data_IF_486911142302
#
_entry.id   IF_486911142302
#
_cell.length_a   1.000
_cell.length_b   1.000
_cell.length_c   1.000
_cell.angle_alpha   90.00
_cell.angle_beta   90.00
_cell.angle_gamma   90.00
#
_symmetry.space_group_name_H-M   'P 1'
#
loop_
_entity.id
_entity.type
_entity.pdbx_description
1 polymer ?
#
# COMPACT_ATOMS: atom_id res chain seq x y z
N UNK A 1 27.56 13.84 5.44
CA UNK A 1 26.64 13.31 3.99
C UNK A 1 27.50 11.94 4.02
N UNK A 2 28.59 11.87 3.80
CA UNK A 2 29.13 10.59 3.81
C UNK A 2 28.85 9.37 4.62
N UNK A 3 28.98 9.98 6.51
CA UNK A 3 27.86 9.32 7.41
C UNK A 3 27.03 8.55 6.91
N UNK A 4 25.72 9.35 6.81
CA UNK A 4 24.72 8.97 6.31
C UNK A 4 24.56 7.84 5.69
N UNK A 5 24.68 8.16 4.23
CA UNK A 5 25.06 7.09 3.19
C UNK A 5 25.24 5.91 3.60
N UNK A 6 26.43 6.15 4.04
CA UNK A 6 27.34 4.90 4.91
C UNK A 6 26.30 4.30 5.90
N UNK A 7 25.58 4.56 6.65
CA UNK A 7 25.02 4.07 7.55
C UNK A 7 23.46 3.02 6.40
N UNK A 8 23.09 4.03 5.84
CA UNK A 8 21.93 3.41 4.94
C UNK A 8 22.52 2.05 4.46
N UNK A 9 23.73 2.18 3.93
CA UNK A 9 24.30 1.09 2.88
C UNK A 9 24.45 -0.33 3.63
N UNK A 10 24.79 -0.08 5.38
CA UNK A 10 25.39 -0.67 5.96
C UNK A 10 24.41 -1.65 6.72
N UNK A 11 23.15 -1.03 6.84
CA UNK A 11 21.88 -1.45 7.39
C UNK A 11 21.22 -2.19 6.19
N UNK A 12 21.13 -1.57 4.70
CA UNK A 12 20.63 -2.68 3.46
C UNK A 12 21.73 -3.84 3.55
N UNK A 13 23.09 -3.78 3.60
CA UNK A 13 23.60 -4.89 3.87
C UNK A 13 23.51 -5.75 4.89
N UNK A 14 22.68 -5.38 5.90
CA UNK A 14 22.56 -6.50 7.15
C UNK A 14 20.99 -6.76 6.46
N UNK A 15 20.65 -6.89 5.39
CA UNK A 15 19.11 -7.21 5.31
C UNK A 15 18.03 -6.43 5.83
N UNK A 16 18.45 -4.96 6.54
CA UNK A 16 16.91 -4.49 6.26
C UNK A 16 16.70 -3.58 4.71
N UNK A 17 15.66 -3.17 5.12
CA UNK A 17 14.28 -2.44 3.85
C UNK A 17 14.13 -1.38 3.69
N UNK A 18 14.48 -0.80 2.59
CA UNK A 18 14.03 0.56 2.60
C UNK A 18 12.10 0.62 2.61
N UNK A 19 11.79 1.60 3.49
CA UNK A 19 10.42 1.99 3.63
C UNK A 19 9.86 2.93 3.71
N UNK A 20 10.93 4.19 3.71
CA UNK A 20 10.19 5.79 2.81
C UNK A 20 11.10 6.64 3.40
N UNK A 21 10.76 7.65 3.00
CA UNK A 21 12.13 8.76 3.07
C UNK A 21 10.57 10.17 3.09
N UNK A 22 11.25 10.82 4.17
CA UNK A 22 10.36 12.36 4.35
C UNK A 22 11.51 13.45 4.70
N UNK A 23 11.20 14.77 4.36
CA UNK A 23 11.56 15.89 4.79
C UNK A 23 11.24 16.64 5.98
N UNK A 24 11.79 17.03 7.09
CA UNK A 24 11.36 17.44 8.00
C UNK A 24 12.21 18.03 9.18
N UNK A 25 12.51 19.41 9.95
CA UNK A 25 12.86 20.28 11.01
C UNK A 25 14.32 20.47 10.51
N UNK A 26 14.31 20.50 8.73
CA UNK A 26 15.92 20.96 7.98
C UNK A 26 16.83 19.52 7.77
N UNK A 27 16.21 18.49 8.30
CA UNK A 27 16.52 17.16 7.49
C UNK A 27 16.09 16.31 6.09
N UNK A 28 16.19 15.20 6.54
CA UNK A 28 15.92 14.18 5.58
C UNK A 28 16.01 12.85 6.07
N UNK A 29 14.86 12.28 6.26
CA UNK A 29 15.00 11.20 7.20
C UNK A 29 14.74 9.80 6.45
N UNK A 30 15.15 9.03 6.48
CA UNK A 30 15.06 7.75 5.94
C UNK A 30 14.70 6.58 6.82
N UNK A 31 13.55 5.79 6.52
CA UNK A 31 12.73 4.93 7.58
C UNK A 31 13.53 3.40 6.79
N UNK A 32 14.26 2.50 7.56
CA UNK A 32 14.91 1.33 6.87
C UNK A 32 13.68 0.18 7.66
N UNK A 33 13.19 -0.94 7.58
CA UNK A 33 12.77 -1.99 8.67
C UNK A 33 14.09 -3.08 8.12
N UNK A 34 14.32 -2.82 9.57
CA UNK A 34 15.23 -4.61 9.88
C UNK A 34 14.38 -6.13 9.84
N UNK A 35 14.78 -7.01 9.62
CA UNK A 35 14.08 -8.60 9.42
C UNK A 35 13.43 -8.75 10.60
N UNK A 36 13.51 -7.84 11.61
CA UNK A 36 12.59 -8.76 13.13
C UNK A 36 11.29 -7.64 12.55
N UNK A 37 11.61 -7.01 11.92
CA UNK A 37 10.17 -5.78 11.43
C UNK A 37 10.68 -4.58 12.41
N UNK A 38 11.32 -3.86 12.96
CA UNK A 38 11.61 -2.81 13.72
C UNK A 38 12.10 -1.58 12.64
N UNK A 39 11.39 -0.74 13.16
CA UNK A 39 11.82 0.54 12.17
C UNK A 39 12.80 1.30 12.78
N UNK A 40 13.97 1.47 11.20
CA UNK A 40 14.86 2.29 12.08
C UNK A 40 15.19 4.11 11.56
N UNK A 41 15.24 5.29 11.95
CA UNK A 41 15.42 5.64 11.08
C UNK A 41 16.55 6.77 11.17
N UNK A 42 17.10 6.97 10.01
CA UNK A 42 18.33 6.86 9.43
C UNK A 42 18.02 8.42 8.83
N UNK A 43 19.17 9.87 9.43
CA UNK A 43 18.65 11.41 9.21
C UNK A 43 20.38 11.66 8.79
N UNK A 44 19.89 12.54 7.95
CA UNK A 44 21.03 13.49 6.76
C UNK A 44 20.43 15.17 7.44
N UNK A 45 21.48 16.10 7.81
CA UNK A 45 21.07 17.33 7.83
C UNK A 45 20.59 18.16 6.11
N UNK A 46 19.72 18.87 5.67
CA UNK A 46 19.65 19.52 4.39
C UNK A 46 20.98 20.67 4.74
N UNK A 47 21.69 20.74 4.21
CA UNK A 47 22.59 22.02 3.89
C UNK A 47 22.41 22.38 2.39
N UNK A 48 21.77 23.68 2.78
CA UNK A 48 22.03 24.94 1.45
C UNK A 48 20.65 24.19 0.55
N UNK A 49 19.78 23.73 1.07
CA UNK A 49 19.12 22.60 0.32
C UNK A 49 19.09 20.96 -0.28
N UNK A 50 20.44 21.10 -0.42
CA UNK A 50 21.15 19.61 -0.67
C UNK A 50 21.13 18.55 0.03
N UNK A 51 21.06 17.50 -0.12
CA UNK A 51 21.37 16.42 0.13
C UNK A 51 21.99 15.35 -0.62
N UNK A 52 22.61 14.56 -0.01
CA UNK A 52 23.07 13.04 -0.61
C UNK A 52 21.92 12.27 -1.35
N UNK A 53 21.66 11.82 -2.77
CA UNK A 53 20.52 10.64 -3.00
C UNK A 53 21.13 9.55 -2.20
N UNK A 54 20.18 8.46 -2.41
CA UNK A 54 20.20 7.45 -1.97
C UNK A 54 19.70 6.39 -3.12
N UNK A 55 19.46 6.70 -4.47
CA UNK A 55 18.91 5.84 -5.22
C UNK A 55 19.58 4.71 -5.68
N UNK A 56 20.85 4.97 -5.60
CA UNK A 56 21.78 4.29 -6.57
C UNK A 56 22.02 3.22 -5.62
N UNK A 57 21.55 3.09 -3.74
CA UNK A 57 21.48 2.03 -2.53
C UNK A 57 20.28 1.30 -2.69
N UNK A 58 19.02 2.12 -2.72
CA UNK A 58 17.70 2.05 -2.89
C UNK A 58 16.83 2.37 -3.88
N UNK A 59 16.65 2.07 -4.97
CA UNK A 59 15.98 2.34 -6.04
C UNK A 59 14.57 2.66 -5.69
N UNK A 60 14.30 2.13 -4.61
CA UNK A 60 12.95 2.67 -4.42
C UNK A 60 12.97 3.63 -3.88
N UNK A 61 13.44 4.32 -2.81
CA UNK A 61 13.77 5.66 -3.00
C UNK A 61 13.16 6.64 -4.18
N UNK A 62 13.41 6.16 -4.96
CA UNK A 62 13.24 7.42 -6.44
C UNK A 62 11.71 8.47 -6.29
N UNK A 63 10.69 8.09 -6.01
CA UNK A 63 9.88 8.46 -5.68
C UNK A 63 9.67 9.41 -4.61
N UNK A 64 9.86 8.66 -3.27
CA UNK A 64 10.36 9.68 -2.31
C UNK A 64 11.17 11.18 -2.52
N UNK A 65 11.97 10.75 -3.02
CA UNK A 65 13.40 12.02 -3.42
C UNK A 65 12.90 12.57 -4.18
N UNK A 66 12.07 12.59 -5.29
CA UNK A 66 11.03 13.54 -6.23
C UNK A 66 10.09 14.44 -5.38
N UNK A 67 9.14 13.54 -4.93
CA UNK A 67 8.38 14.31 -3.89
C UNK A 67 8.84 14.93 -2.53
N UNK A 68 10.16 14.91 -2.37
CA UNK A 68 10.45 15.91 -1.18
C UNK A 68 10.88 17.12 -2.24
N UNK A 69 11.50 17.01 -3.60
CA UNK A 69 11.83 17.85 -4.16
C UNK A 69 10.95 18.82 -4.87
N UNK A 70 9.76 18.61 -5.03
CA UNK A 70 8.61 18.90 -5.17
C UNK A 70 8.28 19.68 -4.49
N UNK A 71 7.65 18.92 -3.21
CA UNK A 71 6.78 19.30 -1.82
C UNK A 71 7.66 20.53 -1.04
N UNK A 72 9.09 20.24 -1.26
CA UNK A 72 9.79 20.72 0.22
C UNK A 72 11.09 21.66 -0.58
N UNK A 73 11.34 21.93 -2.17
CA UNK A 73 12.49 22.47 -2.77
C UNK A 73 13.59 22.00 -2.54
N UNK A 74 13.52 20.57 -2.19
CA UNK A 74 15.34 20.36 -1.35
C UNK A 74 15.69 19.50 -3.37
N UNK A 75 17.00 19.00 -3.22
CA UNK A 75 17.86 19.01 -4.01
C UNK A 75 18.69 17.64 -3.76
N UNK A 76 18.28 16.08 -4.80
CA UNK A 76 18.86 15.34 -3.74
C UNK A 76 20.65 15.01 -4.83
N UNK A 77 21.55 15.14 -4.63
CA UNK A 77 22.85 14.78 -5.00
C UNK A 77 22.87 13.71 -5.76
N UNK A 78 22.69 13.29 -6.45
CA UNK A 78 23.35 12.47 -7.39
C UNK A 78 22.18 11.41 -7.93
N UNK A 79 21.07 12.38 -7.84
CA UNK A 79 19.94 11.46 -8.10
C UNK A 79 19.53 11.63 -9.62
N UNK A 80 19.66 11.11 -11.08
CA UNK A 80 19.99 11.33 -12.38
C UNK A 80 18.98 10.16 -12.93
N UNK A 81 17.73 10.91 -13.76
CA UNK A 81 17.84 11.97 -13.97
C UNK A 81 16.60 12.59 -12.86
N UNK A 82 16.61 14.14 -12.07
CA UNK A 82 15.96 13.78 -11.33
C UNK A 82 14.64 14.96 -12.09
N UNK A 83 13.13 14.05 -12.21
CA UNK A 83 12.24 14.87 -12.66
C UNK A 83 11.16 15.07 -11.71
N UNK A 84 10.36 15.99 -12.41
CA UNK A 84 8.68 16.36 -11.30
C UNK A 84 8.25 14.89 -10.90
N UNK A 85 7.58 14.78 -10.02
CA UNK A 85 6.51 13.63 -9.32
C UNK A 85 5.22 14.31 -9.25
N UNK A 86 5.24 15.32 -8.13
CA UNK A 86 4.13 16.31 -8.07
C UNK A 86 3.43 17.54 -8.78
N UNK A 87 4.60 17.75 -9.37
CA UNK A 87 4.30 19.08 -9.74
C UNK A 87 4.34 18.87 -11.46
N UNK A 88 2.59 19.08 -11.11
CA UNK A 88 2.21 19.03 -12.77
C UNK A 88 2.05 20.65 -13.83
N UNK A 89 2.80 21.77 -13.24
CA UNK A 89 2.93 22.90 -14.20
C UNK A 89 3.86 23.10 -15.25
N UNK A 90 4.85 22.09 -14.69
CA UNK A 90 6.41 21.65 -15.87
C UNK A 90 5.98 20.93 -17.19
N UNK A 91 6.56 21.32 -17.91
CA UNK A 91 6.40 21.03 -19.35
C UNK A 91 6.49 19.55 -19.48
N UNK A 92 5.37 18.79 -20.12
CA UNK A 92 5.61 16.81 -20.67
C UNK A 92 6.73 16.47 -20.84
N UNK A 93 7.71 17.24 -21.34
CA UNK A 93 8.68 16.83 -22.06
C UNK A 93 10.10 17.03 -20.87
N UNK A 94 10.09 17.52 -19.93
CA UNK A 94 10.88 17.35 -18.80
C UNK A 94 10.29 16.03 -17.73
N UNK A 95 9.06 15.51 -17.99
CA UNK A 95 8.68 14.50 -16.95
C UNK A 95 8.62 13.24 -17.38
N UNK A 96 8.49 13.01 -18.86
CA UNK A 96 8.84 12.08 -19.61
C UNK A 96 10.67 11.75 -19.61
N UNK A 97 11.02 10.07 -19.96
CA UNK A 97 12.06 9.96 -19.90
C UNK A 97 12.38 9.49 -21.80
N UNK A 98 12.78 10.27 -22.29
CA UNK A 98 13.64 10.21 -23.83
C UNK A 98 14.17 8.19 -24.05
N UNK A 99 13.25 7.53 -24.81
CA UNK A 99 13.37 6.63 -25.14
C UNK A 99 13.87 6.44 -26.61
N UNK A 100 14.77 5.22 -27.24
CA UNK A 100 15.41 5.10 -28.00
C UNK A 100 15.54 3.77 -28.50
N UNK A 101 14.77 3.76 -29.70
CA UNK A 101 14.25 2.29 -30.53
C UNK A 101 14.31 2.89 -32.02
N UNK A 102 13.71 1.60 -33.02
CA UNK A 102 13.23 2.00 -33.99
C UNK A 102 12.09 2.29 -34.17
N UNK A 103 11.67 3.57 -34.34
CA UNK A 103 10.45 4.05 -34.30
C UNK A 103 9.53 4.07 -33.29
N UNK A 104 9.93 4.20 -32.53
CA UNK A 104 9.10 4.28 -30.95
C UNK A 104 8.29 5.24 -30.95
N UNK A 105 6.95 5.03 -31.18
CA UNK A 105 5.75 6.11 -31.19
C UNK A 105 5.10 6.41 -28.97
N UNK A 106 4.73 6.97 -28.90
CA UNK A 106 4.02 7.26 -28.03
C UNK A 106 2.31 7.00 -28.41
N UNK A 107 1.87 6.16 -26.56
CA UNK A 107 0.31 6.20 -26.65
C UNK A 107 0.24 6.64 -25.22
N UNK A 108 -1.08 8.17 -25.39
CA UNK A 108 -1.26 8.83 -24.36
C UNK A 108 -2.80 8.13 -23.98
N UNK A 109 -2.92 7.78 -22.35
CA UNK A 109 -3.94 7.22 -21.83
C UNK A 109 -3.82 7.96 -20.63
N UNK A 110 -5.31 8.55 -20.39
CA UNK A 110 -5.90 9.60 -19.11
C UNK A 110 -5.61 11.08 -19.21
N UNK A 111 -5.60 11.99 -18.36
CA UNK A 111 -5.74 11.38 -16.84
C UNK A 111 -7.15 10.87 -16.78
N UNK A 112 -8.14 11.58 -17.59
CA UNK A 112 -9.63 11.33 -17.65
C UNK A 112 -10.09 9.72 -17.95
N UNK A 113 -10.47 8.77 -17.74
CA UNK A 113 -10.97 7.47 -17.63
C UNK A 113 -12.62 7.56 -17.32
N UNK A 114 -13.08 8.30 -18.28
CA UNK A 114 -14.84 7.83 -18.49
C UNK A 114 -14.98 8.14 -16.89
N UNK A 115 -14.52 8.72 -16.24
CA UNK A 115 -15.05 8.15 -14.82
C UNK A 115 -15.18 6.93 -13.87
N UNK A 116 -14.46 6.03 -14.77
CA UNK A 116 -14.42 4.93 -14.02
C UNK A 116 -13.74 4.83 -12.45
N UNK A 117 -12.46 5.33 -13.12
CA UNK A 117 -11.18 5.07 -11.68
C UNK A 117 -10.90 6.59 -12.42
N UNK A 118 -10.10 6.85 -10.64
CA UNK A 118 -9.48 7.68 -10.52
C UNK A 118 -8.29 8.68 -11.55
N UNK A 119 -8.21 10.21 -11.43
CA UNK A 119 -7.03 10.23 -12.56
C UNK A 119 -5.69 9.78 -12.76
N UNK A 120 -5.25 9.59 -13.61
CA UNK A 120 -3.49 9.46 -13.75
C UNK A 120 -3.35 9.33 -15.28
N UNK A 121 -2.01 9.94 -15.54
CA UNK A 121 -1.95 10.02 -17.20
C UNK A 121 -0.94 8.83 -17.63
N UNK A 122 -1.38 8.16 -18.12
CA UNK A 122 -0.01 6.68 -18.80
C UNK A 122 0.16 7.21 -20.17
N UNK A 123 1.85 7.29 -20.24
CA UNK A 123 2.38 7.13 -21.28
C UNK A 123 3.31 5.97 -21.75
N UNK A 124 2.65 5.33 -22.68
CA UNK A 124 3.50 4.12 -22.97
C UNK A 124 4.25 5.01 -24.55
N UNK A 125 5.36 4.37 -24.37
CA UNK A 125 6.50 4.62 -25.01
C UNK A 125 6.49 3.00 -25.71
N UNK A 126 5.87 2.70 -27.41
CA UNK A 126 5.94 1.53 -28.14
C UNK A 126 6.51 1.85 -29.35
N UNK A 127 7.26 -0.18 -29.52
CA UNK A 127 7.13 -0.11 -31.09
C UNK A 127 6.29 -1.37 -31.45
N UNK A 128 5.71 -1.29 -32.63
CA UNK A 128 4.83 -1.86 -32.85
C UNK A 128 3.23 -2.23 -31.41
N UNK A 129 3.00 -3.00 -31.00
CA UNK A 129 2.17 -3.57 -30.03
C UNK A 129 2.54 -3.36 -29.00
N UNK A 130 4.27 -3.61 -28.70
CA UNK A 130 4.99 -3.95 -27.25
C UNK A 130 5.40 -2.22 -26.64
N UNK A 131 5.30 -2.43 -25.32
CA UNK A 131 5.70 -1.55 -24.70
C UNK A 131 7.09 -1.67 -24.27
N UNK A 132 7.51 -0.34 -24.75
CA UNK A 132 9.41 -0.53 -24.46
C UNK A 132 9.56 0.50 -22.59
N UNK A 133 8.62 1.02 -22.59
CA UNK A 133 8.99 1.80 -21.12
C UNK A 133 7.22 2.13 -20.65
N UNK A 134 6.97 2.61 -20.01
CA UNK A 134 6.06 3.30 -19.61
C UNK A 134 5.98 4.33 -18.41
N UNK A 135 5.72 5.93 -18.71
CA UNK A 135 5.85 6.81 -17.74
C UNK A 135 4.56 6.70 -17.11
N UNK A 136 4.11 6.56 -15.79
CA UNK A 136 3.02 6.81 -15.07
C UNK A 136 3.28 8.61 -14.29
N UNK A 137 2.40 9.68 -14.59
CA UNK A 137 1.89 10.92 -13.47
C UNK A 137 1.01 10.55 -13.02
N UNK A 138 0.80 10.70 -11.91
CA UNK A 138 -0.20 10.63 -11.02
C UNK A 138 -0.61 11.86 -10.02
N UNK A 139 -0.92 12.22 -8.96
CA UNK A 139 -0.74 13.48 -8.07
C UNK A 139 -1.79 14.40 -8.41
N UNK A 140 -3.11 14.30 -9.92
CA UNK A 140 -3.98 14.94 -10.17
C UNK A 140 -4.89 15.03 -9.32
N UNK A 141 -4.69 14.46 -7.96
CA UNK A 141 -5.91 14.94 -7.05
C UNK A 141 -5.01 14.84 -5.46
N UNK A 142 -3.60 15.39 -5.77
CA UNK A 142 -2.51 15.30 -4.32
C UNK A 142 -3.34 16.69 -3.23
N UNK A 143 -4.18 16.42 -2.38
CA UNK A 143 -5.22 17.16 -1.45
C UNK A 143 -4.09 17.55 -0.64
N UNK A 144 -2.98 17.18 -0.45
CA UNK A 144 -2.26 17.98 0.74
C UNK A 144 -2.26 17.20 2.16
N UNK A 145 -3.08 16.15 2.33
CA UNK A 145 -3.44 15.26 3.84
C UNK A 145 -2.56 15.66 4.97
N UNK A 146 -1.49 15.01 4.39
CA UNK A 146 -0.47 14.92 5.37
C UNK A 146 -0.15 16.36 6.00
N UNK A 147 -0.04 17.58 4.94
CA UNK A 147 0.15 19.20 5.22
C UNK A 147 -0.59 20.12 6.15
N UNK A 148 -1.86 19.21 6.00
CA UNK A 148 -3.30 19.36 6.46
C UNK A 148 -3.28 19.21 8.18
N UNK A 149 -3.15 17.62 8.18
CA UNK A 149 -2.87 17.42 9.59
C UNK A 149 -1.80 18.20 10.62
N UNK A 150 -0.75 19.02 9.87
CA UNK A 150 0.04 19.99 10.72
C UNK A 150 -0.43 20.74 11.94
N UNK A 151 -0.06 21.12 12.90
CA UNK A 151 -0.73 21.72 14.01
C UNK A 151 -1.58 21.58 14.54
N UNK A 152 -2.65 19.96 14.11
CA UNK A 152 -3.84 19.91 14.65
C UNK A 152 -2.83 18.82 16.28
N UNK A 153 -3.90 19.03 16.93
CA UNK A 153 -3.85 17.56 17.84
C UNK A 153 -3.92 16.09 17.37
N UNK A 154 -2.94 15.62 17.92
CA UNK A 154 -3.09 14.11 17.22
C UNK A 154 -4.20 13.38 17.02
N UNK A 155 -5.43 13.41 17.84
CA UNK A 155 -6.71 12.67 17.73
C UNK A 155 -7.14 12.90 16.34
N UNK A 156 -6.91 15.06 16.19
CA UNK A 156 -7.71 15.81 15.04
C UNK A 156 -6.81 15.30 13.37
N UNK A 157 -6.02 14.72 13.73
CA UNK A 157 -5.27 14.20 12.20
C UNK A 157 -5.90 13.07 12.20
N UNK A 158 -6.08 12.48 12.91
CA UNK A 158 -6.45 10.68 12.50
C UNK A 158 -7.59 10.84 11.25
N UNK A 159 -8.73 11.51 10.93
CA UNK A 159 -9.75 11.77 9.68
C UNK A 159 -9.00 11.39 8.67
N UNK A 160 -8.05 12.88 8.76
CA UNK A 160 -6.99 13.20 7.41
C UNK A 160 -6.29 11.98 6.88
N UNK A 161 -5.96 11.25 7.62
CA UNK A 161 -5.34 9.67 7.41
C UNK A 161 -6.04 8.57 6.88
N UNK A 162 -7.17 8.68 7.21
CA UNK A 162 -8.10 7.81 6.52
C UNK A 162 -8.96 8.15 5.30
N UNK A 163 -8.81 9.30 5.46
CA UNK A 163 -9.50 10.12 3.98
C UNK A 163 -8.52 9.98 2.57
N UNK A 164 -7.28 9.55 3.34
CA UNK A 164 -6.19 8.92 2.40
C UNK A 164 -6.88 8.17 1.39
N UNK A 165 -8.14 6.94 1.43
CA UNK A 165 -8.32 6.20 0.13
C UNK A 165 -9.61 5.24 1.25
N UNK A 166 -10.70 5.25 0.68
CA UNK A 166 -11.90 4.31 1.02
C UNK A 166 -11.31 3.18 1.10
N UNK A 167 -10.56 2.51 0.11
CA UNK A 167 -10.01 1.24 0.42
C UNK A 167 -9.22 0.83 1.16
N UNK A 168 -8.15 1.52 1.88
CA UNK A 168 -6.96 1.36 2.87
C UNK A 168 -7.55 2.42 3.80
N UNK A 169 -8.68 2.16 4.19
CA UNK A 169 -9.25 3.37 5.52
C UNK A 169 -8.78 3.37 6.87
N UNK A 170 -9.57 2.00 6.90
CA UNK A 170 -8.49 0.68 8.23
C UNK A 170 -7.26 1.15 8.47
N UNK A 171 -6.33 0.64 7.95
CA UNK A 171 -4.99 0.23 8.01
C UNK A 171 -4.08 1.90 7.67
N UNK A 172 -4.33 2.52 7.11
CA UNK A 172 -4.35 4.06 7.24
C UNK A 172 -4.44 4.41 8.50
N UNK A 173 -5.97 4.63 9.32
CA UNK A 173 -6.18 5.21 9.97
C UNK A 173 -5.64 3.69 11.69
N UNK A 174 -5.40 3.10 11.80
CA UNK A 174 -4.66 2.15 12.66
C UNK A 174 -3.15 2.28 12.50
N UNK A 175 -2.72 2.71 11.28
CA UNK A 175 -0.92 3.35 10.82
C UNK A 175 -0.74 4.37 11.77
N UNK A 176 -1.81 5.22 11.64
CA UNK A 176 -1.70 6.48 12.46
C UNK A 176 -1.90 6.64 14.17
N UNK A 177 -2.61 6.16 14.17
CA UNK A 177 -3.15 5.72 15.65
C UNK A 177 -2.23 5.21 16.41
N UNK A 178 -1.44 4.16 16.09
CA UNK A 178 -0.70 3.47 16.92
C UNK A 178 1.06 3.98 16.45
N UNK A 179 1.51 5.26 15.37
CA UNK A 179 2.02 6.28 15.63
C UNK A 179 1.97 6.90 16.50
N UNK A 180 0.93 7.80 16.61
CA UNK A 180 0.51 8.65 17.79
C UNK A 180 0.34 8.03 19.65
N UNK A 181 -0.10 6.89 19.34
CA UNK A 181 0.16 5.48 20.55
C UNK A 181 1.35 5.81 21.15
N UNK A 182 2.47 5.77 20.21
CA UNK A 182 4.11 5.77 20.56
C UNK A 182 4.41 7.19 20.91
N UNK A 183 4.01 7.87 20.90
CA UNK A 183 4.25 9.59 21.43
C UNK A 183 3.47 10.27 22.29
N UNK A 184 2.39 9.14 22.69
CA UNK A 184 1.64 9.32 23.96
C UNK A 184 1.60 8.16 24.92
N UNK A 185 2.90 7.34 24.92
CA UNK A 185 3.25 6.18 25.51
C UNK A 185 2.25 5.58 26.03
N UNK A 186 1.59 5.03 24.89
CA UNK A 186 0.12 4.54 24.94
C UNK A 186 0.54 2.78 24.23
N UNK A 187 0.06 1.69 24.96
CA UNK A 187 0.26 0.38 24.12
C UNK A 187 -1.55 -0.28 24.21
N UNK A 188 -1.75 -1.17 22.86
CA UNK A 188 -2.98 -1.57 22.38
C UNK A 188 -3.13 -2.28 23.95
N UNK A 189 -4.39 -2.36 24.57
CA UNK A 189 -4.82 -3.78 25.46
C UNK A 189 -5.25 -4.41 24.35
N UNK A 190 -5.18 -6.00 25.02
CA UNK A 190 -5.79 -7.46 23.76
C UNK A 190 -6.81 -7.31 23.05
N UNK A 191 -7.78 -6.23 23.67
CA UNK A 191 -9.23 -6.24 23.11
C UNK A 191 -9.08 -4.82 22.26
N UNK A 192 -7.81 -3.89 22.61
CA UNK A 192 -7.90 -3.00 20.87
C UNK A 192 -7.25 -3.85 20.14
N UNK A 193 -6.15 -4.41 20.41
CA UNK A 193 -5.15 -4.98 19.55
C UNK A 193 -6.59 -6.13 18.36
N UNK A 194 -7.54 -6.86 19.13
CA UNK A 194 -8.09 -7.88 18.23
C UNK A 194 -8.99 -7.07 17.45
N UNK A 195 -9.81 -5.43 18.11
CA UNK A 195 -10.79 -4.89 17.38
C UNK A 195 -10.36 -4.53 16.25
N UNK A 196 -8.95 -4.35 16.39
CA UNK A 196 -8.25 -3.56 15.07
C UNK A 196 -7.84 -4.22 14.00
N UNK A 197 -7.82 -6.06 14.49
CA UNK A 197 -6.69 -6.68 13.76
C UNK A 197 -8.27 -7.64 13.02
N UNK A 198 -9.23 -7.75 13.63
CA UNK A 198 -10.42 -7.87 13.10
C UNK A 198 -10.88 -6.22 12.31
N UNK A 199 -10.82 -5.17 12.06
CA UNK A 199 -11.41 -4.34 11.08
C UNK A 199 -10.39 -4.22 10.12
N UNK A 200 -9.23 -4.57 10.19
CA UNK A 200 -7.93 -5.10 9.46
C UNK A 200 -8.26 -5.48 8.23
N UNK A 201 -8.36 -6.91 8.75
CA UNK A 201 -8.81 -8.70 8.22
C UNK A 201 -10.47 -8.20 7.19
N UNK A 202 -11.11 -7.54 7.97
CA UNK A 202 -12.54 -7.17 7.03
C UNK A 202 -11.87 -5.91 5.83
N UNK A 203 -11.54 -5.74 5.94
CA UNK A 203 -10.97 -4.53 4.82
C UNK A 203 -10.43 -5.34 4.07
N UNK A 204 -9.21 -6.01 4.21
CA UNK A 204 -8.96 -6.91 3.43
C UNK A 204 -9.57 -7.81 2.78
N UNK A 205 -10.85 -8.76 3.24
CA UNK A 205 -11.66 -9.78 2.04
C UNK A 205 -12.42 -8.63 1.22
N UNK A 206 -12.76 -7.80 1.59
CA UNK A 206 -13.95 -6.99 0.30
C UNK A 206 -12.71 -6.51 -0.38
N UNK A 207 -11.85 -6.39 -0.38
CA UNK A 207 -10.47 -5.77 -1.09
C UNK A 207 -10.49 -6.76 -1.83
N UNK A 208 -9.92 -7.49 -1.91
CA UNK A 208 -8.89 -8.98 -2.29
C UNK A 208 -10.35 -9.48 -3.21
N UNK A 209 -11.52 -9.97 -2.80
CA UNK A 209 -12.58 -10.38 -3.54
C UNK A 209 -13.43 -9.28 -4.67
N UNK A 210 -12.93 -8.25 -4.32
CA UNK A 210 -13.20 -6.80 -5.50
C UNK A 210 -11.87 -7.18 -6.55
N UNK A 211 -10.55 -7.28 -5.94
CA UNK A 211 -9.50 -7.15 -7.16
C UNK A 211 -9.37 -8.84 -7.46
N UNK A 212 -9.89 -9.88 -7.34
CA UNK A 212 -10.36 -11.04 -8.09
C UNK A 212 -10.84 -10.65 -9.45
N UNK A 213 -12.25 -9.72 -8.79
CA UNK A 213 -13.30 -9.46 -9.76
C UNK A 213 -12.92 -9.01 -11.78
N UNK A 214 -11.95 -7.90 -10.55
CA UNK A 214 -11.35 -6.85 -11.46
C UNK A 214 -10.30 -7.22 -12.56
N UNK A 215 -9.84 -8.30 -11.98
CA UNK A 215 -8.66 -9.41 -12.63
C UNK A 215 -9.38 -10.49 -13.79
N UNK A 216 -10.66 -10.84 -13.62
CA UNK A 216 -11.59 -11.58 -14.40
C UNK A 216 -12.24 -10.33 -15.38
N UNK A 217 -12.38 -8.98 -14.87
CA UNK A 217 -13.22 -7.92 -16.21
C UNK A 217 -11.91 -7.47 -17.03
N UNK A 218 -10.68 -7.88 -16.76
CA UNK A 218 -8.95 -7.71 -17.35
C UNK A 218 -8.95 -8.14 -18.53
N UNK A 219 -9.67 -9.67 -18.58
CA UNK A 219 -9.76 -10.66 -19.51
C UNK A 219 -10.90 -10.93 -19.93
N UNK A 220 -11.79 -9.84 -19.59
CA UNK A 220 -13.42 -9.99 -20.30
C UNK A 220 -14.72 -11.29 -19.86
N UNK A 221 -13.96 -11.66 -18.78
CA UNK A 221 -14.89 -12.46 -17.81
C UNK A 221 -15.71 -11.78 -17.40
N UNK A 222 -16.47 -11.34 -17.92
CA UNK A 222 -17.80 -10.60 -17.05
C UNK A 222 -18.95 -11.55 -16.27
N UNK A 223 -18.76 -12.98 -16.11
CA UNK A 223 -19.64 -13.71 -15.40
C UNK A 223 -18.54 -13.68 -13.98
N UNK A 224 -17.55 -14.14 -13.90
CA UNK A 224 -16.50 -14.25 -13.17
C UNK A 224 -16.31 -12.89 -12.51
N UNK A 225 -16.21 -11.73 -13.03
CA UNK A 225 -16.22 -10.50 -12.26
C UNK A 225 -17.92 -10.17 -11.87
N UNK A 226 -18.83 -10.32 -12.08
CA UNK A 226 -19.90 -10.21 -11.32
C UNK A 226 -20.22 -10.68 -10.02
N UNK A 227 -19.73 -12.04 -10.40
CA UNK A 227 -19.44 -12.91 -9.03
C UNK A 227 -19.09 -12.44 -7.94
N UNK A 228 -17.90 -11.89 -8.29
CA UNK A 228 -16.74 -11.46 -7.14
C UNK A 228 -17.16 -9.90 -6.62
N UNK A 229 -18.11 -8.99 -7.81
CA UNK A 229 -19.09 -7.85 -7.54
C UNK A 229 -19.76 -7.99 -6.50
N UNK A 230 -20.76 -9.41 -6.47
CA UNK A 230 -21.74 -9.47 -5.55
C UNK A 230 -20.96 -10.09 -4.13
N UNK A 231 -19.85 -10.61 -4.62
CA UNK A 231 -19.05 -11.32 -2.94
C UNK A 231 -18.97 -9.83 -1.64
N UNK A 232 -18.37 -9.28 -2.72
CA UNK A 232 -17.44 -7.96 -2.29
C UNK A 232 -18.86 -6.61 -2.24
N UNK A 233 -20.13 -7.00 -2.38
CA UNK A 233 -20.79 -5.89 -2.01
C UNK A 233 -21.31 -6.53 -0.28
N UNK A 234 -21.24 -7.80 -0.80
CA UNK A 234 -21.86 -8.94 0.34
C UNK A 234 -21.27 -8.12 1.46
N UNK A 235 -19.97 -8.38 1.80
CA UNK A 235 -18.21 -8.60 2.86
C UNK A 235 -18.85 -6.52 2.98
N UNK A 236 -19.45 -5.52 2.26
CA UNK A 236 -19.21 -4.44 2.02
C UNK A 236 -20.67 -3.65 3.27
N UNK A 237 -21.43 -4.82 2.98
CA UNK A 237 -23.03 -4.53 3.77
C UNK A 237 -22.42 -4.77 5.17
N UNK A 238 -21.62 -6.01 5.62
CA UNK A 238 -21.41 -6.25 6.85
C UNK A 238 -20.74 -5.61 7.00
N UNK A 239 -19.26 -5.03 6.81
CA UNK A 239 -19.15 -3.97 7.39
C UNK A 239 -19.76 -2.72 7.89
N UNK A 240 -21.18 -2.67 7.02
CA UNK A 240 -21.87 -1.71 7.25
C UNK A 240 -22.82 -1.73 8.32
N UNK A 241 -23.40 -2.59 8.84
CA UNK A 241 -23.76 -3.49 9.90
C UNK A 241 -23.01 -3.56 11.25
N UNK A 242 -22.07 -3.79 11.05
CA UNK A 242 -20.68 -4.06 12.28
C UNK A 242 -20.48 -2.84 12.74
N UNK A 243 -20.29 -1.68 11.84
CA UNK A 243 -19.72 -0.62 12.22
C UNK A 243 -20.36 0.92 11.92
N UNK A 244 -21.38 0.61 11.11
CA UNK A 244 -22.43 1.77 10.74
C UNK A 244 -21.75 2.48 9.51
N UNK A 245 -20.55 1.55 8.85
CA UNK A 245 -19.96 1.93 7.32
C UNK A 245 -19.60 1.20 6.57
N UNK A 246 -19.36 1.39 5.53
CA UNK A 246 -19.44 0.36 4.48
C UNK A 246 -17.73 0.02 3.90
N UNK A 247 -17.24 1.09 4.79
CA UNK A 247 -15.75 1.40 4.51
C UNK A 247 -14.84 1.42 5.84
N UNK A 248 -15.87 1.00 6.80
CA UNK A 248 -14.76 0.90 8.45
C UNK A 248 -14.69 2.55 8.84
N UNK A 249 -15.01 3.27 8.07
CA UNK A 249 -14.66 5.07 8.71
C UNK A 249 -15.41 4.97 9.99
N UNK A 250 -14.38 5.87 10.73
CA UNK A 250 -14.59 6.00 12.03
C UNK A 250 -14.64 5.21 13.19
N UNK A 251 -14.12 3.71 12.76
CA UNK A 251 -13.85 2.36 13.98
C UNK A 251 -12.61 2.54 14.82
N UNK A 252 -11.67 3.26 14.49
CA UNK A 252 -11.09 3.73 15.31
C UNK A 252 -9.90 4.81 15.85
N UNK A 253 -10.00 4.79 16.62
CA UNK A 253 -9.81 5.95 17.22
C UNK A 253 -8.05 6.15 18.13
N UNK A 254 -7.82 7.53 18.12
CA UNK A 254 -6.39 7.27 18.87
C UNK A 254 -6.46 6.94 20.46
N UNK A 255 -5.74 5.94 20.94
CA UNK A 255 -6.07 5.49 21.87
C UNK A 255 -6.90 4.24 22.42
N UNK A 256 -7.53 3.82 21.34
CA UNK A 256 -8.39 2.95 21.38
C UNK A 256 -8.87 2.53 20.59
N UNK A 257 -10.14 1.82 20.38
CA UNK A 257 -11.35 2.02 19.46
C UNK A 257 -12.51 2.28 19.58
N UNK A 258 -13.93 2.75 18.61
CA UNK A 258 -14.95 2.98 18.67
C UNK A 258 -15.94 1.87 18.89
N UNK A 259 -15.78 0.94 18.18
CA UNK A 259 -16.98 -0.26 17.82
C UNK A 259 -16.80 -1.33 18.75
N UNK A 260 -17.99 -1.89 18.66
CA UNK A 260 -18.59 -2.69 19.54
C UNK A 260 -19.72 -3.44 19.14
N UNK A 261 -19.70 -4.60 19.13
CA UNK A 261 -20.63 -5.77 18.33
C UNK A 261 -20.58 -7.04 19.02
N UNK A 262 -21.78 -7.91 18.50
CA UNK A 262 -21.97 -9.14 18.93
C UNK A 262 -21.27 -10.23 17.48
N UNK A 263 -20.38 -10.99 18.20
CA UNK A 263 -19.99 -11.65 16.50
C UNK A 263 -20.63 -12.92 15.73
N UNK A 264 -22.18 -12.93 16.80
CA UNK A 264 -22.98 -14.33 15.68
C UNK A 264 -23.37 -14.06 14.06
N UNK A 265 -24.13 -13.09 14.44
CA UNK A 265 -24.18 -13.11 12.96
C UNK A 265 -23.12 -12.65 11.53
N UNK A 266 -22.31 -12.04 12.49
CA UNK A 266 -20.92 -11.61 11.74
C UNK A 266 -20.07 -13.27 11.02
N UNK A 267 -20.08 -13.96 11.94
CA UNK A 267 -19.52 -15.38 11.58
C UNK A 267 -20.84 -16.11 10.99
N UNK A 268 -21.74 -16.36 10.64
CA UNK A 268 -22.98 -16.92 9.89
C UNK A 268 -22.45 -16.40 8.34
N UNK A 269 -22.65 -14.87 8.47
CA UNK A 269 -22.26 -14.23 6.93
C UNK A 269 -21.23 -14.64 6.21
N UNK A 270 -20.47 -14.90 7.10
CA UNK A 270 -19.00 -15.03 6.75
C UNK A 270 -18.47 -16.10 6.19
N UNK A 271 -19.30 -16.96 7.03
CA UNK A 271 -19.23 -18.43 6.27
C UNK A 271 -20.28 -18.98 5.16
N UNK A 272 -20.67 -18.11 4.80
CA UNK A 272 -21.72 -18.34 3.40
C UNK A 272 -20.91 -17.17 2.48
N UNK A 273 -20.43 -16.04 2.76
CA UNK A 273 -19.38 -15.53 1.52
C UNK A 273 -18.50 -16.28 1.52
N UNK A 274 -17.22 -17.13 2.24
CA UNK A 274 -16.41 -17.67 2.37
C UNK A 274 -16.92 -18.95 1.10
N UNK A 275 -18.08 -19.53 1.69
CA UNK A 275 -18.41 -20.81 1.12
C UNK A 275 -18.54 -20.82 -0.69
N UNK A 276 -19.24 -19.44 -1.06
CA UNK A 276 -19.69 -19.29 -2.32
C UNK A 276 -18.31 -18.56 -2.98
N UNK A 277 -17.16 -17.67 -2.26
CA UNK A 277 -16.30 -17.55 -2.58
C UNK A 277 -15.27 -18.58 -3.49
N UNK A 278 -15.18 -19.83 -2.60
CA UNK A 278 -14.60 -21.10 -2.70
C UNK A 278 -15.15 -21.54 -4.00
N UNK A 279 -16.57 -21.80 -4.09
CA UNK A 279 -17.36 -22.22 -5.39
C UNK A 279 -16.92 -21.33 -6.31
N UNK A 280 -16.77 -20.06 -6.53
CA UNK A 280 -16.49 -19.39 -7.62
C UNK A 280 -15.07 -19.49 -7.69
N UNK A 281 -14.29 -19.44 -7.04
CA UNK A 281 -12.77 -19.65 -7.33
C UNK A 281 -12.74 -20.74 -8.25
N UNK A 282 -13.04 -21.78 -7.98
CA UNK A 282 -13.29 -23.31 -8.45
C UNK A 282 -13.51 -22.81 -9.26
N UNK A 283 -14.37 -22.38 -10.02
CA UNK A 283 -15.01 -22.07 -11.23
C UNK A 283 -13.42 -21.33 -12.49
N UNK A 284 -13.68 -20.23 -11.69
CA UNK A 284 -12.37 -19.81 -12.31
C UNK A 284 -10.83 -20.80 -12.99
N UNK A 285 -10.87 -21.88 -11.99
CA UNK A 285 -9.74 -22.47 -11.96
C UNK A 285 -10.23 -23.57 -13.30
N UNK A 286 -11.54 -23.99 -14.09
CA UNK A 286 -11.77 -24.63 -14.89
C UNK A 286 -12.31 -23.89 -16.17
N UNK A 287 -12.17 -22.73 -15.98
CA UNK A 287 -12.09 -21.89 -17.06
C UNK A 287 -10.86 -21.85 -17.98
N UNK A 288 -10.62 -22.62 -18.84
CA UNK A 288 -9.26 -22.33 -20.04
C UNK A 288 -8.86 -21.61 -20.23
N UNK A 289 -10.25 -20.03 -21.00
CA UNK A 289 -10.26 -18.76 -21.70
C UNK A 289 -9.55 -18.20 -20.75
N UNK A 290 -9.71 -17.79 -19.10
CA UNK A 290 -9.45 -17.60 -18.08
C UNK A 290 -7.79 -17.39 -17.45
N UNK A 291 -7.79 -19.13 -17.49
CA UNK A 291 -6.44 -19.27 -17.27
C UNK A 291 -5.39 -18.90 -18.06
N UNK A 292 -5.56 -19.03 -19.04
CA UNK A 292 -4.58 -19.20 -20.62
C UNK A 292 -4.05 -18.08 -20.76
N UNK A 293 -5.15 -16.64 -20.01
CA UNK A 293 -4.43 -15.31 -20.22
C UNK A 293 -3.73 -14.76 -19.32
N UNK A 294 -3.04 -15.36 -18.01
CA UNK A 294 -2.75 -14.72 -17.30
C UNK A 294 -1.51 -15.40 -16.71
N UNK A 295 -0.81 -16.28 -16.94
CA UNK A 295 0.87 -16.61 -17.47
C UNK A 295 1.38 -15.44 -18.20
N UNK A 296 2.84 -15.17 -17.53
CA UNK A 296 4.00 -14.49 -18.44
C UNK A 296 3.75 -13.30 -18.49
N UNK A 297 2.72 -12.80 -18.20
CA UNK A 297 2.26 -11.49 -18.15
C UNK A 297 2.34 -10.27 -17.00
N UNK A 298 2.90 -9.45 -17.25
CA UNK A 298 3.30 -8.32 -16.53
C UNK A 298 4.24 -8.99 -15.39
N UNK A 299 5.22 -9.42 -15.89
CA UNK A 299 6.14 -10.07 -14.64
C UNK A 299 6.98 -9.27 -14.03
N UNK A 300 7.14 -9.46 -12.84
CA UNK A 300 8.15 -8.98 -11.35
C UNK A 300 8.98 -10.05 -10.96
N UNK A 301 10.37 -9.65 -11.33
CA UNK A 301 11.04 -10.91 -10.59
C UNK A 301 11.28 -10.62 -9.57
N UNK A 302 11.95 -11.35 -8.64
CA UNK A 302 12.15 -11.21 -6.94
C UNK A 302 13.55 -10.10 -7.10
N UNK A 303 14.29 -9.88 -7.53
CA UNK A 303 15.14 -9.02 -7.68
C UNK A 303 14.80 -7.24 -8.32
N UNK A 304 13.58 -7.84 -9.12
CA UNK A 304 13.21 -6.40 -9.64
C UNK A 304 12.09 -6.09 -8.36
N UNK A 305 11.21 -7.22 -7.77
CA UNK A 305 10.79 -6.68 -6.81
C UNK A 305 11.41 -5.79 -5.59
N UNK A 306 12.68 -6.72 -4.83
CA UNK A 306 13.43 -6.31 -4.27
C UNK A 306 14.24 -4.91 -4.04
N UNK A 307 14.50 -4.47 -5.67
CA UNK A 307 14.98 -3.36 -6.03
C UNK A 307 14.09 -2.42 -6.12
N UNK A 308 12.55 -2.52 -6.36
CA UNK A 308 11.80 -1.43 -6.79
C UNK A 308 11.43 -1.46 -4.85
N UNK A 309 11.05 -2.46 -4.29
CA UNK A 309 10.85 -2.16 -2.89
C UNK A 309 9.50 -2.45 -3.21
N UNK A 310 9.04 -3.60 -3.44
CA UNK A 310 7.41 -3.55 -3.92
C UNK A 310 7.18 -4.57 -2.49
N UNK A 311 5.99 -4.58 -1.86
CA UNK A 311 4.90 -4.59 -0.97
C UNK A 311 3.93 -5.51 -0.94
N UNK A 312 3.16 -6.14 -0.33
CA UNK A 312 2.19 -6.63 -0.46
C UNK A 312 2.07 -7.83 -1.24
N UNK A 313 1.23 -8.07 -1.95
CA UNK A 313 0.44 -9.22 -2.93
C UNK A 313 1.32 -9.42 -3.62
N UNK A 314 1.98 -7.97 -3.92
CA UNK A 314 2.98 -7.65 -5.46
C UNK A 314 4.28 -8.50 -5.12
N UNK A 315 4.77 -8.23 -3.99
CA UNK A 315 6.31 -8.56 -3.19
C UNK A 315 5.87 -10.28 -2.78
N UNK A 316 5.02 -10.93 -2.16
CA UNK A 316 4.52 -12.20 -2.32
C UNK A 316 4.63 -13.09 -3.74
N UNK A 317 3.60 -12.24 -4.51
CA UNK A 317 3.79 -13.17 -5.67
C UNK A 317 5.19 -12.83 -6.84
N UNK A 318 5.84 -12.33 -6.53
CA UNK A 318 7.43 -12.45 -6.70
C UNK A 318 8.35 -13.35 -5.42
N UNK A 319 7.64 -13.55 -5.04
CA UNK A 319 8.53 -14.65 -3.92
C UNK A 319 9.18 -14.15 -2.81
N UNK A 320 8.88 -12.77 -2.13
CA UNK A 320 9.19 -12.48 -1.12
C UNK A 320 8.61 -12.47 -0.17
N UNK A 321 8.72 -13.24 0.84
CA UNK A 321 7.62 -13.94 2.24
C UNK A 321 7.73 -12.74 3.12
N UNK A 322 7.94 -11.38 3.06
CA UNK A 322 7.13 -10.15 3.47
C UNK A 322 6.19 -9.56 3.94
N UNK A 323 5.52 -9.70 5.26
CA UNK A 323 4.18 -9.44 5.25
C UNK A 323 3.93 -8.50 6.79
N UNK A 324 3.94 -7.62 7.10
CA UNK A 324 3.58 -6.67 8.37
C UNK A 324 3.01 -7.14 9.17
N UNK A 325 2.05 -7.94 9.21
CA UNK A 325 1.49 -8.39 9.90
C UNK A 325 2.12 -9.98 10.79
N UNK A 326 3.19 -10.25 10.24
CA UNK A 326 4.47 -11.36 10.85
C UNK A 326 5.07 -11.06 11.76
N UNK A 327 5.23 -9.48 11.66
CA UNK A 327 6.12 -8.99 12.51
C UNK A 327 5.88 -7.71 13.86
N UNK A 328 4.32 -7.53 13.68
CA UNK A 328 3.47 -6.71 14.34
C UNK A 328 3.36 -7.23 15.86
N UNK A 329 3.87 -6.15 16.66
CA UNK A 329 3.38 -6.45 18.32
C UNK A 329 2.37 -5.71 18.97
N UNK A 330 1.91 -4.84 18.15
CA UNK A 330 0.40 -4.30 18.61
C UNK A 330 -1.03 -4.54 18.12
N UNK A 331 -0.74 -5.50 17.39
CA UNK A 331 -2.30 -6.43 16.55
C UNK A 331 -2.21 -8.07 16.66
N UNK A 332 -2.98 -8.39 16.89
CA UNK A 332 -3.63 -9.79 17.17
C UNK A 332 -2.97 -11.00 16.37
N UNK A 333 -1.77 -10.96 15.65
CA UNK A 333 -1.69 -11.30 14.70
C UNK A 333 -0.54 -12.58 15.22
N UNK A 334 -0.29 -13.00 16.53
CA UNK A 334 0.16 -14.12 17.10
C UNK A 334 0.39 -15.14 16.26
N UNK A 335 1.26 -15.75 15.78
CA UNK A 335 1.67 -17.22 15.03
C UNK A 335 1.33 -17.02 13.44
N UNK A 336 1.11 -15.53 12.93
CA UNK A 336 0.95 -15.17 11.60
C UNK A 336 1.94 -16.17 10.78
N UNK A 337 1.92 -16.95 9.83
CA UNK A 337 3.16 -16.59 8.98
C UNK A 337 2.61 -16.03 7.26
N UNK A 338 3.41 -15.34 6.37
CA UNK A 338 3.44 -15.25 5.45
C UNK A 338 3.21 -15.95 4.96
N UNK A 339 2.45 -15.85 3.55
CA UNK A 339 2.08 -17.17 2.18
C UNK A 339 2.47 -16.50 1.16
N UNK A 340 3.47 -17.50 0.69
CA UNK A 340 3.94 -16.72 -1.43
C UNK A 340 2.83 -18.38 -2.02
N UNK A 341 2.79 -17.87 -3.01
CA UNK A 341 2.22 -18.78 -4.46
C UNK A 341 3.32 -19.60 -4.65
N UNK A 342 2.79 -21.19 -4.68
CA UNK A 342 3.48 -22.14 -5.02
C UNK A 342 4.83 -22.05 -6.28
N UNK A 343 3.99 -21.24 -6.96
CA UNK A 343 4.86 -20.94 -8.00
C UNK A 343 4.79 -19.38 -8.20
N UNK A 344 5.62 -19.02 -7.48
CA UNK A 344 6.07 -17.14 -7.26
C UNK A 344 6.46 -16.61 -8.76
N UNK A 345 5.68 -16.62 -9.43
CA UNK A 345 6.20 -16.43 -11.00
C UNK A 345 6.71 -14.39 -11.10
N UNK A 346 5.95 -14.15 -10.18
CA UNK A 346 5.86 -12.62 -10.38
C UNK A 346 5.08 -11.87 -11.47
N UNK A 347 3.90 -12.87 -11.84
CA UNK A 347 2.98 -12.91 -12.98
C UNK A 347 1.61 -12.43 -12.60
N UNK A 348 0.93 -11.88 -13.52
CA UNK A 348 -0.84 -11.60 -13.12
C UNK A 348 -1.52 -13.08 -12.29
N UNK A 349 -1.46 -14.09 -12.81
CA UNK A 349 -1.47 -15.53 -12.47
C UNK A 349 -1.05 -15.44 -10.30
N UNK A 350 0.29 -15.18 -10.36
CA UNK A 350 0.71 -15.31 -9.46
C UNK A 350 0.02 -14.29 -8.24
N UNK A 351 -0.01 -13.11 -8.86
CA UNK A 351 -0.60 -12.30 -8.20
C UNK A 351 -2.24 -12.31 -8.10
N UNK A 352 -2.66 -13.02 -8.91
CA UNK A 352 -4.01 -13.30 -8.18
C UNK A 352 -4.14 -14.58 -7.17
N UNK A 353 -3.41 -15.99 -7.78
CA UNK A 353 -3.05 -16.72 -6.90
C UNK A 353 -3.25 -16.07 -5.16
N UNK A 354 -1.92 -15.16 -4.91
CA UNK A 354 -1.32 -14.52 -3.95
C UNK A 354 -2.84 -13.93 -3.20
N UNK A 355 -3.96 -13.39 -3.80
CA UNK A 355 -5.16 -13.02 -3.00
C UNK A 355 -5.72 -14.02 -2.76
N UNK A 356 -6.20 -15.16 -3.50
CA UNK A 356 -6.54 -16.32 -2.91
C UNK A 356 -6.05 -16.66 -1.75
N UNK A 357 -4.93 -17.10 -2.01
CA UNK A 357 -4.60 -17.52 -0.62
C UNK A 357 -4.90 -16.70 -0.11
N UNK A 358 -4.73 -15.11 0.42
CA UNK A 358 -5.06 -14.46 1.60
C UNK A 358 -6.59 -14.19 1.85
N UNK A 359 -7.15 -14.25 0.90
CA UNK A 359 -9.02 -14.53 1.52
C UNK A 359 -8.88 -15.43 2.23
N UNK A 360 -8.46 -16.68 1.75
CA UNK A 360 -8.35 -17.99 2.77
C UNK A 360 -7.72 -17.68 4.01
N UNK A 361 -6.33 -17.05 4.34
CA UNK A 361 -6.72 -17.02 5.38
C UNK A 361 -7.03 -15.65 5.92
N UNK A 362 -7.15 -14.95 5.70
CA UNK A 362 -8.43 -13.69 6.24
C UNK A 362 -9.43 -14.34 6.86
N UNK A 363 -10.52 -15.42 6.21
CA UNK A 363 -11.63 -16.14 6.68
C UNK A 363 -11.20 -16.81 8.09
N UNK A 364 -10.07 -17.42 8.18
CA UNK A 364 -9.60 -18.18 9.45
C UNK A 364 -8.97 -17.10 10.44
N UNK A 365 -8.46 -16.22 9.76
CA UNK A 365 -8.22 -15.03 11.10
C UNK A 365 -9.83 -14.98 11.39
N UNK A 366 -10.20 -14.35 10.64
CA UNK A 366 -11.98 -13.79 11.63
C UNK A 366 -12.27 -14.49 12.03
N UNK A 367 -12.66 -15.87 12.09
CA UNK A 367 -13.12 -17.33 12.44
C UNK A 367 -12.44 -17.48 13.47
N UNK A 368 -11.55 -17.40 13.75
CA UNK A 368 -10.48 -17.20 14.95
C UNK A 368 -11.03 -15.93 16.01
N UNK A 369 -10.77 -15.16 15.88
CA UNK A 369 -10.55 -13.72 16.15
C UNK A 369 -12.32 -13.07 16.67
N UNK A 370 -13.36 -13.92 15.76
CA UNK A 370 -14.33 -13.33 15.97
C UNK A 370 -15.54 -14.54 17.11
N UNK A 371 -14.18 -15.28 18.23
CA UNK A 371 -15.33 -15.96 19.15
C UNK A 371 -15.49 -15.33 20.55
N UNK A 372 -15.31 -13.98 20.43
CA UNK A 372 -16.28 -13.01 21.91
C UNK A 372 -16.47 -12.39 21.18
N UNK A 373 -17.42 -11.62 21.91
CA UNK A 373 -17.78 -10.24 21.50
C UNK A 373 -16.76 -9.38 21.15
N UNK A 374 -16.89 -8.32 20.61
CA UNK A 374 -15.59 -6.73 20.34
C UNK A 374 -16.58 -6.21 21.19
N UNK A 375 -15.53 -5.24 21.76
CA UNK A 375 -16.23 -4.22 22.94
C UNK A 375 -15.18 -2.88 22.44
N UNK A 376 -15.94 -1.89 22.98
CA UNK A 376 -14.89 -0.81 22.69
C UNK A 376 -14.23 -0.41 23.57
N UNK A 377 -12.82 -0.33 23.11
CA UNK A 377 -11.55 -0.44 24.30
C UNK A 377 -10.85 0.67 24.26
N UNK A 378 -10.12 1.01 25.54
CA UNK A 378 -8.76 2.23 25.30
C UNK A 378 -7.23 1.06 25.42
N UNK A 379 -6.49 2.13 24.62
CA UNK A 379 -4.94 1.89 25.21
C UNK A 379 -5.09 1.73 26.38
N UNK A 380 -3.49 1.21 27.21
CA UNK A 380 -3.26 1.24 28.39
C UNK A 380 -1.71 2.24 28.52
N UNK A 381 -1.42 2.90 29.68
CA UNK A 381 -0.09 3.52 29.64
C UNK A 381 1.22 2.55 29.43
N UNK A 382 2.07 2.83 28.84
CA UNK A 382 3.18 2.03 27.95
C UNK A 382 4.87 2.57 28.33
N UNK A 383 4.45 3.86 29.47
CA UNK A 383 5.64 4.59 29.96
C UNK A 383 6.04 5.93 29.07
N UNK A 384 6.97 6.46 29.27
CA UNK A 384 7.35 8.16 28.50
C UNK A 384 6.87 7.99 26.88
N UNK A 385 6.57 8.87 26.58
CA UNK A 385 6.34 9.24 25.14
C UNK A 385 7.50 9.51 24.58
N UNK A 386 7.18 9.66 22.85
CA UNK A 386 8.56 10.19 21.83
C UNK A 386 8.20 11.19 20.90
N UNK A 387 9.02 11.79 20.85
CA UNK A 387 8.53 12.59 19.89
C UNK A 387 8.05 12.61 18.37
N UNK A 388 8.49 11.50 17.99
CA UNK A 388 8.22 10.76 16.56
C UNK A 388 7.88 9.15 17.06
N UNK A 389 6.60 9.03 16.25
CA UNK A 389 6.33 7.49 15.98
C UNK A 389 6.11 7.07 14.85
N UNK A 390 6.70 6.02 15.01
CA UNK A 390 6.74 5.63 13.01
C UNK A 390 6.24 3.77 13.56
N UNK A 391 5.29 3.68 12.55
CA UNK A 391 4.65 1.85 12.35
C UNK A 391 4.50 1.11 11.00
N UNK A 392 4.34 0.71 10.73
CA UNK A 392 3.99 0.04 9.52
C UNK A 392 2.81 -1.42 10.13
N UNK A 393 1.97 -1.09 8.75
CA UNK A 393 0.68 -1.84 9.08
C UNK A 393 -0.06 -2.45 7.27
N UNK A 394 0.02 -3.78 7.82
CA UNK A 394 -0.07 -4.17 5.99
C UNK A 394 -1.68 -4.12 5.42
N UNK A 395 -1.58 -3.14 4.65
CA UNK A 395 -3.07 -2.92 3.94
C UNK A 395 -3.01 -4.17 2.71
N UNK A 396 -4.33 -4.18 2.04
CA UNK A 396 -4.19 -5.22 0.70
C UNK A 396 -3.60 -4.40 -0.07
N UNK A 397 -2.77 -3.66 -0.25
CA UNK A 397 -2.23 -3.48 -0.94
C UNK A 397 -0.72 -3.73 -1.08
N UNK A 398 -0.21 -3.63 0.52
CA UNK A 398 1.01 -3.86 1.31
C UNK A 398 1.34 -2.86 1.72
N UNK A 399 1.99 -3.25 2.73
CA UNK A 399 3.00 -2.11 4.21
C UNK A 399 2.79 -1.05 3.55
N UNK A 400 1.87 -0.33 4.35
CA UNK A 400 1.86 1.21 4.90
C UNK A 400 2.56 1.63 6.17
N UNK A 401 3.89 2.68 5.49
CA UNK A 401 4.45 3.23 6.83
C UNK A 401 3.56 4.53 7.36
N UNK A 402 3.17 5.14 8.31
CA UNK A 402 3.29 6.23 8.77
C UNK A 402 4.13 6.49 9.86
N UNK A 403 4.60 7.63 9.88
CA UNK A 403 5.28 8.33 10.61
C UNK A 403 4.77 9.82 10.95
N UNK A 404 5.03 9.94 12.15
CA UNK A 404 4.33 10.97 12.86
C UNK A 404 5.41 11.80 13.75
N UNK A 405 5.57 13.54 13.84
CA UNK A 405 6.69 13.91 14.23
C UNK A 405 5.76 14.75 15.28
N UNK A 406 5.89 14.70 16.81
CA UNK A 406 4.90 15.90 17.48
C UNK A 406 5.97 16.59 18.24
N UNK A 407 5.26 18.20 18.08
CA UNK A 407 5.86 18.86 18.74
C UNK A 407 4.66 19.84 19.61
N UNK A 408 4.88 20.15 21.01
CA UNK A 408 4.12 20.89 21.92
C UNK A 408 2.83 19.81 21.88
N UNK A 409 2.21 18.39 21.58
CA UNK A 409 1.01 18.13 21.64
C UNK A 409 0.61 17.89 20.40
N UNK A 410 1.00 17.92 19.69
CA UNK A 410 0.62 18.90 18.26
C UNK A 410 1.38 17.71 17.17
N UNK A 411 0.96 17.97 16.23
CA UNK A 411 1.39 17.03 14.64
C UNK A 411 2.18 18.24 14.26
N UNK A 412 3.67 17.91 14.02
CA UNK A 412 4.70 18.56 13.63
C UNK A 412 4.84 18.38 12.42
N UNK A 413 4.65 16.86 11.78
CA UNK A 413 4.93 16.16 10.55
C UNK A 413 4.03 14.80 10.34
N UNK A 414 3.16 14.91 9.24
CA UNK A 414 2.88 13.49 9.15
C UNK A 414 3.85 12.87 7.45
N UNK A 415 4.22 11.18 7.95
CA UNK A 415 4.51 10.94 6.39
C UNK A 415 3.87 9.65 6.45
N UNK A 416 2.78 9.34 5.49
CA UNK A 416 1.98 8.24 4.86
C UNK A 416 2.84 8.00 3.97
N UNK A 417 3.34 6.54 3.62
CA UNK A 417 3.82 6.24 2.87
C UNK A 417 2.75 5.00 2.51
N UNK A 418 2.09 5.01 1.74
CA UNK A 418 0.87 3.28 1.25
C UNK A 418 1.72 2.53 1.07
N UNK A 419 1.04 0.96 0.66
CA UNK A 419 1.47 0.33 -0.23
C UNK A 419 0.98 0.39 -2.05
N UNK A 420 -0.11 1.65 -1.78
CA UNK A 420 -0.08 1.86 -3.42
C UNK A 420 0.85 2.78 -4.01
N UNK A 421 1.35 3.36 -3.13
CA UNK A 421 2.61 4.19 -3.29
C UNK A 421 3.36 3.56 -3.71
N UNK A 422 4.06 2.60 -2.85
CA UNK A 422 5.23 1.63 -2.90
C UNK A 422 5.25 0.82 -4.20
N UNK A 423 4.17 0.59 -4.85
CA UNK A 423 4.13 -0.26 -5.89
C UNK A 423 3.96 0.29 -7.09
N UNK A 424 3.52 1.38 -7.18
CA UNK A 424 3.01 2.22 -8.45
C UNK A 424 4.99 2.28 -9.07
N UNK A 425 5.68 2.59 -9.24
CA UNK A 425 6.94 2.23 -9.92
C UNK A 425 6.88 1.08 -10.76
N UNK A 426 6.27 -0.33 -9.05
CA UNK A 426 6.18 -1.70 -9.70
C UNK A 426 5.87 -2.07 -10.97
N UNK A 427 4.75 -1.49 -10.81
CA UNK A 427 3.24 -1.46 -12.00
C UNK A 427 4.09 -0.86 -13.20
N UNK A 428 5.02 0.28 -13.41
CA UNK A 428 5.69 0.73 -14.67
C UNK A 428 6.80 -0.38 -15.39
N UNK A 429 7.20 -0.45 -14.50
CA UNK A 429 8.31 -1.48 -14.53
C UNK A 429 7.72 -3.18 -15.26
N UNK A 430 6.38 -3.24 -14.70
CA UNK A 430 5.86 -4.80 -15.19
C UNK A 430 5.42 -4.57 -16.38
N UNK A 431 4.86 -3.51 -16.83
CA UNK A 431 4.00 -3.34 -17.96
C UNK A 431 5.13 -3.14 -19.42
N UNK A 432 6.77 -2.52 -19.17
CA UNK A 432 8.06 -2.78 -20.16
C UNK A 432 7.99 -4.36 -20.44
N UNK A 433 7.90 -4.78 -21.95
CA UNK A 433 8.16 -5.70 -22.68
C UNK A 433 6.81 -6.79 -22.98
N UNK A 434 5.78 -6.25 -22.41
CA UNK A 434 4.19 -6.91 -22.92
C UNK A 434 3.42 -5.95 -23.99
N UNK A 435 2.47 -6.48 -24.46
CA UNK A 435 1.66 -6.12 -25.29
C UNK A 435 0.74 -5.13 -24.72
N UNK A 436 0.59 -3.52 -25.27
CA UNK A 436 -0.29 -2.62 -25.06
C UNK A 436 -1.57 -2.87 -24.43
N UNK A 437 -2.12 -3.94 -25.46
CA UNK A 437 -3.75 -4.72 -25.17
C UNK A 437 -3.33 -5.29 -24.07
N UNK A 438 -2.37 -5.71 -22.87
CA UNK A 438 -2.28 -6.79 -22.17
C UNK A 438 -2.14 -5.43 -20.72
N UNK A 439 -1.86 -3.92 -20.88
CA UNK A 439 -1.56 -3.45 -19.90
C UNK A 439 -2.58 -3.51 -18.62
N UNK A 440 -3.97 -2.90 -19.16
CA UNK A 440 -5.62 -2.57 -18.36
C UNK A 440 -5.37 -4.66 -17.67
N UNK A 441 -5.45 -5.47 -17.62
CA UNK A 441 -5.34 -6.50 -17.02
C UNK A 441 -3.82 -6.39 -16.37
N UNK A 442 -2.79 -6.24 -16.64
CA UNK A 442 -1.27 -6.19 -15.65
C UNK A 442 -2.06 -4.87 -14.95
N UNK A 443 -2.27 -3.76 -14.63
CA UNK A 443 -2.79 -2.83 -13.82
C UNK A 443 -4.19 -2.97 -12.61
N UNK A 444 -5.07 -4.02 -13.13
CA UNK A 444 -5.73 -4.79 -12.61
C UNK A 444 -5.19 -5.51 -11.66
N UNK A 445 -4.19 -5.91 -11.79
CA UNK A 445 -3.63 -7.57 -11.46
C UNK A 445 -2.98 -6.38 -10.07
N UNK A 446 -2.56 -5.69 -9.93
CA UNK A 446 -1.93 -5.10 -8.51
C UNK A 446 -3.11 -3.77 -8.20
N UNK A 447 -4.35 -3.71 -8.75
CA UNK A 447 -5.28 -3.15 -8.03
C UNK A 447 -4.89 -2.02 -7.57
N UNK A 448 -4.22 -1.05 -7.85
CA UNK A 448 -3.62 0.21 -6.90
C UNK A 448 -4.34 1.46 -6.86
N UNK A 449 -4.59 1.69 -5.52
CA UNK A 449 -5.33 3.35 -5.61
C UNK A 449 -4.70 4.36 -5.58
N UNK A 450 -4.85 5.02 -6.65
CA UNK A 450 -4.69 5.87 -6.85
C UNK A 450 -4.65 7.53 -6.03
N UNK A 451 -5.91 7.46 -5.40
CA UNK A 451 -6.14 8.06 -4.16
C UNK A 451 -4.89 7.99 -2.96
N UNK A 452 -4.66 7.01 -2.72
CA UNK A 452 -3.73 6.11 -1.94
C UNK A 452 -1.42 6.91 -2.30
N UNK A 453 -1.56 7.25 -3.60
CA UNK A 453 -0.43 8.07 -3.67
C UNK A 453 -0.77 9.35 -3.77
N UNK A 454 -1.60 10.09 -4.54
CA UNK A 454 -2.07 10.93 -4.28
C UNK A 454 -2.25 12.24 -3.04
N UNK A 455 -2.74 11.42 -1.98
CA UNK A 455 -2.71 11.94 -0.65
C UNK A 455 -3.41 12.92 -0.71
#
# INVERSE_FOLDING_TARGET
VSDYRTRIAAALEGGSRFAGLHASGGSVHTALVAPDGAIQLESAPVVDGRVGSIVDLAPAANWDEREACDLYGLRFDGHEPLRPLVDHDLDLRSWTVPVRGDDPYQVAVGPIHAGVIESGHFRFHVVGDRILQLDARLFYKHRGLERATEARSLAEGLPYAGRACAACAVTNTVAYAQACEQIMGLRPTVEVARARTILLELERLWNHLNDIGQICAGVGLAAGNMRFVALTERARRLNAELTGHRFLFGSVDVGGNAVAFEPAAAREELAAIRAESESAWRELLFNASFSDRLPDVGIVSRDDALAFGAVGPAARASGLAEDARATSDRLAYAGFAAIVPHRAAGDVQARLEQRALEVQQTFDLLASLLQAPVVAAACESSGAGRAVGATRVESPRGATLCIVESANGRVDRLRLRTGSYANWPVVAHAAAGNLLPDFPLINKSFELCYACADR
#
